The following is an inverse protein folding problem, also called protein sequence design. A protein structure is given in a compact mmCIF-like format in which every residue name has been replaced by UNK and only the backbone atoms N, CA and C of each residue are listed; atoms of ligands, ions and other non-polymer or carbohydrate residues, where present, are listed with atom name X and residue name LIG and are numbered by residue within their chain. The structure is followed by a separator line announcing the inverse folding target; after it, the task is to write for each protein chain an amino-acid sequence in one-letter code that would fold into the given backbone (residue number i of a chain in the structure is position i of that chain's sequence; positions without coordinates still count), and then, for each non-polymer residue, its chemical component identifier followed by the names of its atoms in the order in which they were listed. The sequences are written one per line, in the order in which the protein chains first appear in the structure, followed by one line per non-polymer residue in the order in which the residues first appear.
data_IF_774387808903
#
_entry.id   IF_774387808903
#
_cell.length_a   1.000
_cell.length_b   1.000
_cell.length_c   1.000
_cell.angle_alpha   90.00
_cell.angle_beta   90.00
_cell.angle_gamma   90.00
#
_symmetry.space_group_name_H-M   'P 1'
#
loop_
_entity.id
_entity.type
_entity.pdbx_description
1 polymer ?
#
# COMPACT_ATOMS: atom_id res chain seq x y z
N UNK A 1 60.52 -21.58 -66.00
CA UNK A 1 61.86 -22.52 -66.57
C UNK A 1 61.94 -22.65 -68.02
N UNK A 2 63.41 -21.95 -68.63
CA UNK A 2 63.69 -21.28 -69.79
C UNK A 2 64.12 -23.38 -70.62
N UNK A 3 63.45 -22.64 -71.87
CA UNK A 3 63.40 -24.07 -72.60
C UNK A 3 65.03 -24.50 -72.88
N UNK A 4 65.92 -23.97 -72.44
CA UNK A 4 67.05 -23.86 -72.72
C UNK A 4 67.84 -24.98 -71.95
N UNK A 5 67.57 -25.67 -71.26
CA UNK A 5 68.07 -27.22 -70.41
C UNK A 5 66.81 -28.36 -70.96
N UNK A 6 65.86 -28.37 -72.14
CA UNK A 6 66.01 -29.62 -72.82
C UNK A 6 67.09 -29.58 -73.98
N UNK A 7 67.58 -28.61 -74.45
CA UNK A 7 69.03 -29.07 -75.09
C UNK A 7 70.12 -30.10 -74.38
N UNK A 8 70.04 -29.75 -73.46
CA UNK A 8 71.27 -30.65 -72.92
C UNK A 8 71.21 -32.26 -72.98
N UNK A 9 69.83 -32.69 -73.24
CA UNK A 9 69.36 -33.91 -72.94
C UNK A 9 69.66 -34.32 -74.08
N UNK A 10 69.44 -34.05 -75.29
CA UNK A 10 69.45 -34.72 -76.71
C UNK A 10 70.90 -34.63 -77.35
N UNK A 11 71.72 -34.28 -76.42
CA UNK A 11 72.91 -33.99 -77.11
C UNK A 11 73.95 -35.35 -76.79
N UNK A 12 73.73 -36.26 -75.59
CA UNK A 12 74.56 -37.52 -74.80
C UNK A 12 74.23 -38.66 -76.04
N UNK A 13 73.51 -38.74 -77.20
CA UNK A 13 73.86 -40.19 -77.84
C UNK A 13 73.97 -39.94 -79.49
N UNK A 14 74.78 -39.94 -79.85
CA UNK A 14 74.96 -40.84 -81.34
C UNK A 14 76.05 -40.14 -82.46
N UNK A 15 76.82 -41.14 -83.06
CA UNK A 15 78.09 -41.19 -83.76
C UNK A 15 77.57 -40.75 -85.42
N UNK A 16 79.26 -40.26 -85.76
CA UNK A 16 79.07 -39.52 -86.93
C UNK A 16 79.55 -40.08 -88.03
N UNK A 17 78.43 -39.74 -89.28
CA UNK A 17 78.72 -38.95 -90.40
C UNK A 17 77.43 -39.54 -91.81
N UNK A 18 76.87 -40.13 -91.97
CA UNK A 18 75.78 -40.55 -92.93
C UNK A 18 74.00 -40.27 -92.09
N UNK A 19 74.31 -39.39 -90.74
CA UNK A 19 73.41 -38.86 -89.75
C UNK A 19 73.20 -38.04 -89.59
N UNK A 20 74.03 -37.13 -90.31
CA UNK A 20 74.21 -35.66 -89.80
C UNK A 20 73.61 -34.37 -90.48
N UNK A 21 72.93 -35.07 -92.23
CA UNK A 21 72.16 -33.95 -92.31
C UNK A 21 70.83 -34.93 -92.27
N UNK A 22 70.34 -35.23 -91.66
CA UNK A 22 68.73 -35.98 -91.00
C UNK A 22 68.81 -35.23 -89.73
N UNK A 23 69.63 -35.48 -88.71
CA UNK A 23 69.74 -34.80 -87.52
C UNK A 23 69.92 -33.07 -87.64
N UNK A 24 70.68 -32.49 -88.73
CA UNK A 24 70.71 -31.44 -88.64
C UNK A 24 69.40 -30.85 -89.12
N UNK A 25 68.42 -31.34 -89.67
CA UNK A 25 67.36 -30.81 -90.68
C UNK A 25 66.12 -30.92 -89.50
N UNK A 26 66.16 -31.84 -88.73
CA UNK A 26 65.18 -32.16 -87.31
C UNK A 26 64.93 -31.30 -86.29
N UNK A 27 66.92 -31.21 -86.07
CA UNK A 27 67.04 -29.94 -84.68
C UNK A 27 66.95 -28.53 -85.60
N UNK A 28 66.92 -27.94 -86.96
CA UNK A 28 66.18 -26.84 -87.46
C UNK A 28 65.20 -26.58 -87.48
N UNK A 29 64.31 -27.91 -87.81
CA UNK A 29 62.82 -28.09 -87.47
C UNK A 29 62.49 -27.74 -86.17
N UNK A 30 62.83 -28.06 -85.21
CA UNK A 30 62.46 -27.93 -83.90
C UNK A 30 62.84 -27.09 -83.20
N UNK A 31 64.10 -25.81 -83.88
CA UNK A 31 63.89 -24.53 -83.61
C UNK A 31 63.11 -24.17 -83.95
N UNK A 32 63.28 -23.85 -85.38
CA UNK A 32 61.52 -23.22 -86.29
C UNK A 32 60.19 -23.72 -85.27
N UNK A 33 59.72 -24.35 -84.73
CA UNK A 33 58.85 -24.90 -84.22
C UNK A 33 58.86 -24.71 -83.05
N UNK A 34 59.60 -24.37 -82.08
CA UNK A 34 60.12 -23.80 -80.71
C UNK A 34 59.81 -22.16 -80.73
N UNK A 35 60.81 -21.73 -81.68
CA UNK A 35 60.55 -20.23 -81.94
C UNK A 35 59.09 -19.50 -82.62
N UNK A 36 58.12 -20.17 -83.41
CA UNK A 36 56.63 -20.06 -83.29
C UNK A 36 56.41 -20.30 -82.63
N UNK A 37 56.02 -21.34 -82.00
CA UNK A 37 55.59 -21.76 -80.11
C UNK A 37 55.79 -20.11 -79.36
N UNK A 38 57.09 -19.50 -79.31
CA UNK A 38 57.33 -18.50 -78.58
C UNK A 38 56.90 -17.36 -79.20
N UNK A 39 56.88 -17.12 -80.45
CA UNK A 39 56.84 -15.74 -80.59
C UNK A 39 55.42 -15.08 -81.61
N UNK A 40 54.57 -16.66 -82.23
CA UNK A 40 53.67 -16.67 -83.53
C UNK A 40 51.93 -16.97 -82.11
N UNK A 41 51.28 -16.06 -81.76
CA UNK A 41 50.45 -16.61 -81.00
C UNK A 41 49.47 -17.27 -81.57
N UNK A 42 49.16 -16.70 -82.91
CA UNK A 42 47.74 -17.94 -83.40
C UNK A 42 48.60 -19.41 -82.86
N UNK A 43 49.81 -19.68 -83.69
CA UNK A 43 50.20 -20.96 -84.03
C UNK A 43 50.30 -21.51 -82.27
N UNK A 44 50.81 -20.87 -81.35
CA UNK A 44 50.53 -21.59 -79.72
C UNK A 44 49.19 -21.86 -79.35
N UNK A 45 48.05 -20.86 -79.89
CA UNK A 45 46.30 -21.43 -79.10
C UNK A 45 46.46 -22.92 -80.20
N UNK A 46 46.76 -22.71 -81.75
CA UNK A 46 46.50 -23.72 -82.32
C UNK A 46 47.25 -24.90 -81.16
N UNK A 47 48.33 -25.25 -81.39
CA UNK A 47 49.08 -26.38 -80.66
C UNK A 47 48.40 -26.56 -79.17
N UNK A 48 48.20 -25.13 -78.06
CA UNK A 48 47.49 -25.80 -77.06
C UNK A 48 45.79 -26.33 -77.47
N UNK A 49 45.23 -25.83 -78.40
CA UNK A 49 43.90 -26.72 -78.77
C UNK A 49 44.10 -28.15 -79.13
N UNK A 50 44.80 -28.37 -79.75
CA UNK A 50 45.45 -29.51 -80.40
C UNK A 50 45.75 -30.26 -78.75
N UNK A 51 46.75 -30.09 -78.02
CA UNK A 51 47.14 -30.71 -76.71
C UNK A 51 46.13 -30.81 -75.25
N UNK A 52 45.10 -29.99 -75.87
CA UNK A 52 43.87 -30.45 -74.80
C UNK A 52 44.20 -29.43 -73.88
N UNK A 53 45.08 -27.90 -73.70
CA UNK A 53 45.30 -26.85 -72.98
C UNK A 53 44.43 -25.97 -73.09
N UNK A 54 43.17 -26.23 -73.75
CA UNK A 54 42.18 -24.81 -74.21
C UNK A 54 40.91 -25.32 -73.13
N UNK A 55 40.93 -26.19 -72.49
CA UNK A 55 39.75 -26.82 -71.43
C UNK A 55 40.48 -26.41 -69.91
N UNK A 56 41.94 -26.79 -70.29
CA UNK A 56 42.35 -26.06 -69.17
C UNK A 56 42.30 -24.57 -68.46
N UNK A 57 42.88 -24.01 -70.04
CA UNK A 57 42.35 -22.15 -69.49
C UNK A 57 40.58 -22.01 -69.60
N UNK A 58 39.65 -22.86 -70.16
CA UNK A 58 38.00 -22.47 -69.57
C UNK A 58 38.19 -22.86 -68.48
N UNK A 59 38.41 -24.01 -67.75
CA UNK A 59 38.22 -24.01 -66.19
C UNK A 59 38.71 -23.01 -65.68
N UNK A 60 40.22 -22.69 -65.91
CA UNK A 60 40.90 -21.76 -64.89
C UNK A 60 40.01 -20.24 -64.86
N UNK A 61 39.37 -19.76 -65.98
CA UNK A 61 38.48 -19.20 -66.60
C UNK A 61 37.34 -19.33 -65.53
N UNK A 62 36.69 -20.03 -65.58
CA UNK A 62 35.38 -20.87 -64.94
C UNK A 62 35.92 -20.23 -63.25
N UNK A 63 37.15 -20.75 -62.75
CA UNK A 63 37.53 -20.68 -61.34
C UNK A 63 37.55 -19.10 -61.19
N UNK A 64 38.41 -18.63 -62.13
CA UNK A 64 38.45 -17.10 -61.35
C UNK A 64 37.21 -16.23 -61.64
N UNK A 65 35.94 -16.61 -62.44
CA UNK A 65 35.21 -15.90 -62.37
C UNK A 65 34.04 -16.37 -60.95
N UNK A 66 34.08 -17.56 -60.07
CA UNK A 66 34.17 -18.05 -58.78
C UNK A 66 34.57 -17.55 -58.08
N UNK A 67 36.13 -17.20 -57.90
CA UNK A 67 37.03 -16.63 -57.16
C UNK A 67 36.39 -15.42 -57.01
N UNK A 68 35.77 -14.33 -57.74
CA UNK A 68 35.34 -12.81 -57.63
C UNK A 68 33.98 -12.81 -57.15
N UNK A 69 32.96 -13.60 -57.56
CA UNK A 69 32.13 -14.22 -57.24
C UNK A 69 32.03 -14.42 -55.14
N UNK A 70 33.25 -15.29 -54.73
CA UNK A 70 33.42 -15.23 -53.84
C UNK A 70 34.30 -14.03 -52.89
N UNK A 71 34.66 -13.75 -53.84
CA UNK A 71 35.59 -12.06 -52.92
C UNK A 71 34.38 -11.79 -52.50
N UNK A 72 33.46 -11.07 -53.18
CA UNK A 72 31.93 -10.15 -53.49
C UNK A 72 31.16 -10.61 -52.22
N UNK A 73 31.24 -11.50 -51.88
CA UNK A 73 30.78 -12.35 -50.70
C UNK A 73 31.43 -12.24 -49.74
N UNK A 74 32.73 -12.13 -49.58
CA UNK A 74 33.22 -12.13 -48.64
C UNK A 74 33.57 -10.47 -48.05
N UNK A 75 33.55 -9.79 -48.48
CA UNK A 75 33.32 -8.18 -48.85
C UNK A 75 31.45 -7.98 -47.88
N UNK A 76 30.53 -8.71 -48.18
CA UNK A 76 29.49 -8.60 -47.53
C UNK A 76 29.13 -9.27 -46.36
N UNK A 77 29.81 -10.25 -46.49
CA UNK A 77 29.69 -10.79 -45.01
C UNK A 77 30.54 -10.00 -43.72
N UNK A 78 32.19 -9.15 -44.70
CA UNK A 78 32.64 -7.98 -43.48
C UNK A 78 31.53 -7.02 -43.35
N UNK A 79 30.76 -6.83 -44.15
CA UNK A 79 30.12 -5.56 -44.04
C UNK A 79 29.09 -5.92 -42.92
N UNK A 80 28.41 -7.13 -43.12
CA UNK A 80 27.44 -7.68 -41.74
C UNK A 80 28.18 -7.53 -40.88
N UNK A 81 29.67 -7.87 -40.42
CA UNK A 81 30.19 -8.19 -39.10
C UNK A 81 30.25 -6.98 -38.24
N UNK A 82 30.87 -5.94 -39.35
CA UNK A 82 31.23 -4.80 -38.72
C UNK A 82 29.73 -4.33 -38.15
N UNK A 83 28.38 -4.25 -38.81
CA UNK A 83 27.33 -4.22 -38.48
C UNK A 83 27.07 -4.71 -37.06
N UNK A 84 27.01 -6.01 -36.81
CA UNK A 84 26.90 -7.00 -35.77
C UNK A 84 27.48 -6.04 -34.75
N UNK A 85 28.69 -6.25 -35.28
CA UNK A 85 29.46 -5.45 -33.75
C UNK A 85 29.31 -4.22 -33.73
N UNK A 86 28.60 -3.23 -34.75
CA UNK A 86 28.44 -1.71 -33.90
C UNK A 86 26.94 -1.88 -32.68
N UNK A 87 26.11 -2.75 -33.16
CA UNK A 87 24.97 -3.03 -32.96
C UNK A 87 25.58 -3.83 -31.40
N UNK A 88 26.32 -4.12 -30.77
CA UNK A 88 26.41 -5.10 -29.72
C UNK A 88 27.21 -3.96 -28.83
N UNK A 89 28.28 -2.91 -29.84
CA UNK A 89 29.21 -1.72 -28.65
C UNK A 89 27.85 -0.87 -28.39
N UNK A 90 26.55 -0.54 -29.10
CA UNK A 90 25.63 -0.33 -28.62
C UNK A 90 24.75 -0.41 -27.63
N UNK A 91 24.60 -2.48 -27.62
CA UNK A 91 23.61 -2.64 -26.54
C UNK A 91 24.66 -2.66 -24.90
N UNK A 92 25.99 -2.82 -25.28
CA UNK A 92 26.72 -2.53 -24.05
C UNK A 92 26.84 -1.41 -23.21
N UNK A 93 26.89 -0.01 -24.16
CA UNK A 93 26.19 1.50 -23.73
C UNK A 93 25.21 1.17 -22.79
N UNK A 94 23.91 0.82 -23.72
CA UNK A 94 22.75 0.43 -22.89
C UNK A 94 22.76 -0.40 -21.69
N UNK A 95 23.41 -1.40 -21.10
CA UNK A 95 23.43 -2.21 -19.94
C UNK A 95 24.38 -1.45 -19.41
N UNK A 96 25.24 -0.69 -19.60
CA UNK A 96 26.07 0.33 -18.71
C UNK A 96 25.25 1.44 -17.99
N UNK A 97 24.35 1.95 -18.86
CA UNK A 97 23.47 2.83 -18.16
C UNK A 97 22.17 1.94 -17.21
N UNK A 98 21.38 1.35 -18.06
CA UNK A 98 20.96 -0.02 -16.70
C UNK A 98 21.59 -0.04 -15.68
N UNK A 99 22.88 -0.59 -15.57
CA UNK A 99 23.66 -0.66 -14.44
C UNK A 99 23.64 0.41 -13.57
N UNK A 100 24.13 1.61 -14.16
CA UNK A 100 24.29 2.54 -12.85
C UNK A 100 22.55 3.37 -12.83
N UNK A 101 21.52 3.11 -13.16
CA UNK A 101 20.25 3.36 -12.87
C UNK A 101 19.77 2.41 -11.70
N UNK A 102 20.47 0.85 -11.83
CA UNK A 102 20.13 -0.12 -10.81
C UNK A 102 20.69 -0.09 -9.87
N UNK A 103 21.60 0.60 -9.87
CA UNK A 103 22.33 1.23 -8.40
C UNK A 103 22.02 2.02 -7.88
N UNK A 104 21.30 3.26 -8.78
CA UNK A 104 20.18 4.57 -8.00
C UNK A 104 19.49 3.91 -7.21
N UNK A 105 18.58 3.13 -7.78
CA UNK A 105 17.54 2.02 -7.76
C UNK A 105 17.87 1.50 -5.83
N UNK A 106 19.02 0.98 -5.88
CA UNK A 106 19.29 0.40 -4.65
C UNK A 106 19.78 1.15 -3.36
N UNK A 107 20.26 2.56 -3.80
CA UNK A 107 20.83 3.14 -2.96
C UNK A 107 19.37 3.79 -2.75
N UNK A 108 18.34 4.10 -2.93
CA UNK A 108 16.85 4.31 -2.58
C UNK A 108 16.41 3.76 -1.97
N UNK A 109 16.07 2.09 -2.09
CA UNK A 109 15.99 0.85 -1.42
C UNK A 109 16.47 0.93 0.21
N UNK A 110 17.39 1.36 -0.07
CA UNK A 110 18.44 1.83 1.52
C UNK A 110 18.14 2.28 1.95
N UNK A 111 18.19 3.67 1.59
CA UNK A 111 17.48 5.21 2.73
C UNK A 111 15.83 4.31 2.90
N UNK A 112 14.88 4.27 2.40
CA UNK A 112 13.78 3.82 2.41
C UNK A 112 13.71 2.33 3.82
N UNK A 113 14.62 1.74 3.62
CA UNK A 113 14.57 1.10 4.65
C UNK A 113 15.05 1.41 6.19
N UNK A 114 16.06 1.87 5.76
CA UNK A 114 16.60 3.37 7.08
C UNK A 114 15.48 3.89 7.58
N UNK A 115 14.94 4.68 6.77
CA UNK A 115 13.72 5.42 7.38
C UNK A 115 12.59 4.69 7.92
N UNK A 116 12.08 3.28 7.64
CA UNK A 116 11.01 2.32 7.93
C UNK A 116 11.95 1.84 9.48
N UNK A 117 12.80 1.43 9.38
CA UNK A 117 13.37 1.25 10.66
C UNK A 117 13.41 2.17 11.98
N UNK A 118 13.41 3.48 11.58
CA UNK A 118 13.19 4.88 12.53
C UNK A 118 11.90 5.02 12.80
N UNK A 119 11.05 4.76 11.95
CA UNK A 119 9.33 4.72 12.14
C UNK A 119 9.40 3.46 12.85
N UNK A 120 9.54 2.54 12.76
CA UNK A 120 9.46 1.66 13.69
C UNK A 120 9.65 1.84 15.04
N UNK A 121 10.88 2.25 15.70
CA UNK A 121 11.55 2.71 16.86
C UNK A 121 10.70 3.99 16.95
N UNK A 122 10.16 4.71 16.42
CA UNK A 122 9.20 5.82 17.12
C UNK A 122 7.87 5.38 17.34
N UNK A 123 7.48 4.52 16.62
CA UNK A 123 6.16 3.52 16.94
C UNK A 123 6.30 2.91 18.62
N UNK A 124 7.38 1.82 18.57
CA UNK A 124 7.76 1.45 20.22
C UNK A 124 7.52 2.50 20.56
N UNK A 125 8.15 3.64 20.70
CA UNK A 125 8.26 4.29 21.87
C UNK A 125 6.72 5.26 21.83
N UNK A 126 5.94 5.11 21.07
CA UNK A 126 4.76 5.59 21.09
C UNK A 126 3.70 4.64 21.96
N UNK A 127 3.76 3.35 21.18
CA UNK A 127 3.59 2.13 22.12
C UNK A 127 3.48 2.11 23.49
N UNK A 128 4.71 2.29 24.14
CA UNK A 128 5.27 2.12 25.42
C UNK A 128 4.74 3.29 25.98
N UNK A 129 4.60 4.81 25.54
CA UNK A 129 3.98 6.00 26.33
C UNK A 129 2.06 5.65 26.52
N UNK A 130 1.31 5.39 25.45
CA UNK A 130 0.34 4.49 25.57
C UNK A 130 0.46 3.91 26.69
N UNK A 131 0.68 2.91 26.44
CA UNK A 131 0.71 2.04 27.78
C UNK A 131 0.97 2.07 28.81
N UNK A 132 1.98 3.08 29.21
CA UNK A 132 2.19 4.11 30.70
C UNK A 132 0.70 4.81 30.96
N UNK A 133 0.22 5.39 29.74
CA UNK A 133 -1.06 6.46 30.11
C UNK A 133 -2.05 5.25 30.57
N UNK A 134 -2.59 4.27 30.00
CA UNK A 134 -3.54 3.24 29.94
C UNK A 134 -3.32 3.04 31.98
N UNK A 135 -2.20 2.47 31.78
CA UNK A 135 -2.11 1.78 33.55
C UNK A 135 -2.07 3.09 34.23
N UNK A 136 -1.56 4.34 33.94
CA UNK A 136 -2.00 5.63 35.19
C UNK A 136 -3.45 5.94 34.77
N UNK A 137 -4.08 6.02 34.21
CA UNK A 137 -5.66 6.07 34.10
C UNK A 137 -6.23 4.79 34.60
N UNK A 138 -5.40 3.77 34.72
CA UNK A 138 -6.13 2.41 35.02
C UNK A 138 -6.31 2.64 37.11
N UNK A 139 -4.88 3.23 37.07
CA UNK A 139 -4.51 3.51 38.68
C UNK A 139 -5.43 4.35 39.26
N UNK A 140 -5.59 6.09 38.51
CA UNK A 140 -6.53 7.13 38.33
C UNK A 140 -8.38 6.45 38.93
N UNK A 141 -8.37 5.34 38.04
CA UNK A 141 -10.01 4.84 37.52
C UNK A 141 -9.74 4.38 38.93
N UNK A 142 -8.95 3.51 39.44
CA UNK A 142 -8.80 2.35 40.94
C UNK A 142 -9.27 3.60 42.17
N UNK A 143 -7.85 4.59 41.93
CA UNK A 143 -8.23 5.40 42.87
C UNK A 143 -9.68 6.42 43.03
N UNK A 144 -10.43 6.96 41.84
CA UNK A 144 -11.36 7.56 42.10
C UNK A 144 -12.29 6.09 42.74
N UNK A 145 -13.01 4.95 42.32
CA UNK A 145 -13.34 3.95 42.55
C UNK A 145 -13.35 3.94 43.94
N UNK A 146 -12.45 3.68 44.70
CA UNK A 146 -11.89 3.49 46.51
C UNK A 146 -12.34 5.03 47.13
N UNK A 147 -12.35 6.09 45.95
CA UNK A 147 -12.59 7.43 47.24
C UNK A 147 -14.07 7.20 46.41
N UNK A 148 -14.89 7.31 46.16
CA UNK A 148 -16.16 7.24 45.44
C UNK A 148 -16.91 6.07 46.34
N UNK A 149 -16.11 5.14 46.74
CA UNK A 149 -16.74 3.86 46.98
C UNK A 149 -16.82 3.72 48.58
N UNK A 150 -15.98 4.55 49.22
CA UNK A 150 -16.14 4.81 50.58
C UNK A 150 -16.89 6.37 51.11
N UNK A 151 -17.10 7.03 49.81
CA UNK A 151 -18.09 8.67 49.77
C UNK A 151 -19.30 8.22 49.15
N UNK A 152 -19.58 7.38 48.53
CA UNK A 152 -20.57 7.73 47.17
C UNK A 152 -22.08 7.23 48.08
N UNK A 153 -22.51 6.96 48.92
CA UNK A 153 -23.85 6.68 49.67
C UNK A 153 -24.34 7.95 50.34
N UNK A 154 -22.45 8.58 51.47
CA UNK A 154 -23.06 9.62 51.72
C UNK A 154 -22.42 11.16 50.84
N UNK A 155 -21.89 11.02 49.96
CA UNK A 155 -22.06 12.23 48.54
C UNK A 155 -23.41 12.18 47.96
N UNK A 156 -24.04 11.08 47.76
CA UNK A 156 -25.22 11.09 47.28
C UNK A 156 -26.74 11.83 47.98
N UNK A 157 -26.52 11.30 49.20
CA UNK A 157 -27.16 11.95 49.91
C UNK A 157 -26.69 13.68 50.28
N UNK A 158 -25.31 13.80 50.34
CA UNK A 158 -24.79 15.32 50.68
C UNK A 158 -24.87 15.89 49.43
N UNK A 159 -24.97 14.86 48.00
CA UNK A 159 -25.10 16.01 46.81
C UNK A 159 -26.70 16.42 46.99
N UNK A 160 -27.49 15.18 46.99
CA UNK A 160 -29.04 15.70 47.11
C UNK A 160 -29.18 16.49 48.20
N UNK A 161 -28.71 16.54 49.22
CA UNK A 161 -28.71 17.76 49.77
C UNK A 161 -28.50 19.27 49.64
N UNK A 162 -26.85 19.37 49.03
CA UNK A 162 -26.75 20.67 48.38
C UNK A 162 -27.40 21.02 47.74
N UNK A 163 -28.01 20.21 46.74
CA UNK A 163 -28.78 20.71 45.12
C UNK A 163 -30.32 21.48 46.07
N UNK A 164 -30.23 20.49 47.10
CA UNK A 164 -31.90 20.76 47.67
C UNK A 164 -31.94 22.17 48.71
N UNK A 165 -30.44 22.93 48.80
CA UNK A 165 -30.04 23.88 49.86
C UNK A 165 -29.64 24.92 48.77
N UNK A 166 -29.40 24.77 47.08
CA UNK A 166 -29.08 25.83 46.45
C UNK A 166 -30.01 25.99 46.17
N UNK A 167 -31.16 25.46 45.70
CA UNK A 167 -32.62 25.53 45.60
C UNK A 167 -33.52 25.99 46.21
N UNK A 168 -33.08 26.23 47.70
CA UNK A 168 -34.31 26.32 48.56
C UNK A 168 -35.37 27.36 48.40
N UNK A 169 -35.30 28.49 48.34
CA UNK A 169 -35.85 29.72 48.23
C UNK A 169 -37.03 29.33 47.10
N UNK A 170 -36.59 28.66 45.43
CA UNK A 170 -36.73 28.42 44.48
C UNK A 170 -37.78 26.95 44.68
N UNK A 171 -37.43 25.97 45.69
CA UNK A 171 -38.50 25.26 46.05
C UNK A 171 -39.83 25.69 47.15
N UNK A 172 -39.17 26.30 47.75
CA UNK A 172 -40.29 27.00 48.76
C UNK A 172 -41.07 27.92 48.40
N UNK A 173 -41.00 28.62 47.45
CA UNK A 173 -42.23 29.07 46.53
C UNK A 173 -43.01 28.24 45.67
N UNK A 174 -42.02 27.06 44.95
CA UNK A 174 -43.35 26.07 44.43
C UNK A 174 -44.00 25.23 45.85
N UNK A 175 -43.99 25.74 47.35
CA UNK A 175 -44.28 24.72 47.62
C UNK A 175 -43.91 23.67 48.37
N UNK A 176 -42.12 23.81 48.34
CA UNK A 176 -41.49 22.54 48.70
C UNK A 176 -40.67 22.70 49.84
N UNK A 177 -40.88 22.48 50.85
CA UNK A 177 -40.25 22.35 52.48
C UNK A 177 -39.22 21.17 51.81
N UNK A 178 -37.60 21.85 51.43
CA UNK A 178 -36.71 20.48 51.76
C UNK A 178 -36.40 19.91 53.10
N UNK A 179 -36.34 20.36 53.56
CA UNK A 179 -36.78 19.57 55.24
C UNK A 179 -37.64 19.00 55.90
N UNK A 180 -38.35 18.72 54.49
CA UNK A 180 -39.91 17.89 55.41
C UNK A 180 -40.18 17.08 54.24
N UNK A 181 -39.22 16.83 53.23
CA UNK A 181 -38.87 15.32 51.92
C UNK A 181 -38.40 14.62 52.79
N UNK A 182 -38.99 13.18 52.55
CA UNK A 182 -38.62 12.09 53.33
C UNK A 182 -38.50 11.13 52.04
N UNK A 183 -37.62 9.86 52.24
CA UNK A 183 -37.27 8.78 50.91
C UNK A 183 -38.58 7.88 51.48
N UNK A 184 -39.01 7.53 50.02
CA UNK A 184 -40.16 6.49 50.00
C UNK A 184 -39.58 5.35 49.26
N UNK A 185 -39.60 4.12 49.83
CA UNK A 185 -39.11 3.09 49.31
C UNK A 185 -40.08 1.65 49.27
N UNK A 186 -40.52 1.43 48.04
CA UNK A 186 -41.59 0.45 47.63
C UNK A 186 -40.50 -0.87 47.25
N UNK A 187 -40.83 -2.07 47.57
CA UNK A 187 -40.30 -3.24 46.75
C UNK A 187 -41.54 -3.96 46.55
N UNK A 188 -42.12 -4.22 45.01
CA UNK A 188 -43.12 -4.60 44.56
C UNK A 188 -42.57 -5.80 44.40
N UNK A 189 -43.31 -6.97 45.44
CA UNK A 189 -42.81 -8.32 45.65
C UNK A 189 -43.73 -9.18 44.45
N UNK A 190 -44.76 -8.71 44.20
CA UNK A 190 -45.72 -9.69 43.25
C UNK A 190 -46.43 -8.60 41.50
N UNK A 191 -45.99 -7.48 42.08
CA UNK A 191 -45.73 -6.78 40.49
C UNK A 191 -47.27 -5.90 40.79
N UNK A 192 -47.94 -6.05 42.02
CA UNK A 192 -49.26 -5.33 42.24
C UNK A 192 -48.92 -4.04 41.49
N UNK A 193 -48.07 -3.21 41.92
CA UNK A 193 -48.05 -1.63 42.23
C UNK A 193 -47.51 -0.76 40.39
N UNK A 194 -46.05 -2.01 39.91
CA UNK A 194 -45.54 -1.69 39.02
C UNK A 194 -45.48 -2.22 38.02
N UNK A 195 -46.41 -3.22 37.87
CA UNK A 195 -46.60 -4.48 37.11
C UNK A 195 -45.03 -5.20 36.92
N UNK A 196 -44.39 -4.92 37.69
CA UNK A 196 -42.75 -6.49 37.29
C UNK A 196 -42.78 -6.39 38.91
N UNK A 197 -42.84 -7.68 39.07
CA UNK A 197 -42.10 -8.59 40.06
C UNK A 197 -40.72 -8.02 40.61
N UNK A 198 -40.88 -7.72 41.60
CA UNK A 198 -39.66 -7.70 42.21
C UNK A 198 -38.73 -6.13 41.98
N UNK A 199 -39.93 -5.20 41.35
CA UNK A 199 -39.20 -3.86 41.19
C UNK A 199 -39.39 -3.14 42.11
N UNK A 200 -38.43 -2.11 42.75
CA UNK A 200 -37.91 -1.43 43.71
C UNK A 200 -38.34 -0.14 43.06
N UNK A 201 -39.39 0.69 43.93
CA UNK A 201 -39.38 2.05 43.59
C UNK A 201 -38.66 2.95 44.90
N UNK A 202 -37.83 3.66 44.64
CA UNK A 202 -37.25 4.43 45.31
C UNK A 202 -37.03 5.71 45.07
N UNK A 203 -37.56 7.02 45.75
CA UNK A 203 -38.24 8.02 44.97
C UNK A 203 -38.10 9.06 46.74
N UNK A 204 -37.53 10.18 46.43
CA UNK A 204 -38.48 11.10 47.17
C UNK A 204 -39.64 11.95 47.81
N UNK A 205 -40.36 11.74 48.55
CA UNK A 205 -41.39 12.38 48.81
C UNK A 205 -41.98 13.34 49.46
N UNK A 206 -42.98 14.47 49.36
CA UNK A 206 -43.01 15.33 50.24
C UNK A 206 -44.85 15.42 50.30
N UNK A 207 -45.17 15.10 51.85
CA UNK A 207 -47.27 15.31 52.07
C UNK A 207 -47.00 16.10 52.62
N UNK A 208 -47.64 17.13 51.93
CA UNK A 208 -48.62 18.73 52.83
C UNK A 208 -49.67 19.06 52.44
N UNK A 209 -50.39 19.05 53.19
CA UNK A 209 -52.44 19.80 53.07
C UNK A 209 -52.87 18.49 52.64
N UNK A 210 -52.58 17.21 53.00
CA UNK A 210 -53.16 16.07 52.11
C UNK A 210 -52.27 15.86 50.34
N UNK A 211 -52.04 16.61 50.05
CA UNK A 211 -51.26 17.15 48.75
C UNK A 211 -49.85 16.01 48.56
N UNK A 212 -50.10 15.15 48.02
CA UNK A 212 -48.52 14.31 47.50
C UNK A 212 -48.07 14.68 46.18
N UNK A 213 -46.31 15.13 46.92
CA UNK A 213 -45.58 15.53 45.90
C UNK A 213 -44.10 14.66 45.83
N UNK A 214 -43.52 14.40 44.18
CA UNK A 214 -42.55 13.40 44.06
C UNK A 214 -41.48 14.15 43.43
N UNK A 215 -40.15 14.16 44.43
CA UNK A 215 -39.18 15.26 44.00
C UNK A 215 -38.03 13.93 43.89
N UNK A 216 -37.32 13.97 42.42
CA UNK A 216 -36.32 13.53 42.07
C UNK A 216 -35.37 14.38 42.08
N UNK A 217 -34.15 14.37 43.03
CA UNK A 217 -32.85 15.37 42.86
C UNK A 217 -32.04 14.83 41.95
N UNK A 218 -31.29 15.21 40.94
CA UNK A 218 -29.94 14.78 40.02
C UNK A 218 -29.16 16.29 40.39
N UNK A 219 -27.69 15.30 40.12
CA UNK A 219 -26.61 16.82 39.33
C UNK A 219 -27.29 16.98 37.85
N UNK A 220 -27.00 16.00 37.81
CA UNK A 220 -27.80 15.74 35.82
C UNK A 220 -28.91 15.13 35.46
N UNK A 221 -29.84 15.82 34.49
CA UNK A 221 -31.11 14.58 34.10
C UNK A 221 -30.94 14.91 32.86
N UNK A 222 -30.93 13.44 32.25
CA UNK A 222 -31.43 13.27 30.82
C UNK A 222 -32.90 12.93 30.19
N UNK A 223 -32.98 11.95 29.13
CA UNK A 223 -34.76 12.25 29.00
C UNK A 223 -35.11 10.64 29.73
N UNK A 224 -34.41 9.69 30.30
CA UNK A 224 -34.49 8.68 30.69
C UNK A 224 -34.70 8.69 32.44
N UNK A 225 -33.85 9.67 32.84
CA UNK A 225 -34.70 10.21 34.36
C UNK A 225 -35.52 11.09 34.36
N UNK A 226 -36.22 11.19 33.00
CA UNK A 226 -37.60 12.00 33.04
C UNK A 226 -38.70 10.61 33.24
N UNK A 227 -38.49 9.88 31.96
CA UNK A 227 -39.19 9.19 31.75
C UNK A 227 -39.00 8.40 32.88
N UNK A 228 -37.99 7.85 33.96
CA UNK A 228 -38.48 6.99 35.30
C UNK A 228 -39.26 7.62 36.05
N UNK A 229 -39.08 9.02 36.26
CA UNK A 229 -39.62 9.39 37.16
C UNK A 229 -41.25 9.60 36.94
N UNK A 230 -41.96 9.69 35.99
CA UNK A 230 -42.95 9.29 35.18
C UNK A 230 -43.58 8.03 35.45
N UNK A 231 -42.46 7.12 34.93
CA UNK A 231 -43.31 5.83 35.40
C UNK A 231 -43.66 5.17 37.04
N UNK A 232 -42.63 6.12 37.80
CA UNK A 232 -43.38 6.18 39.34
C UNK A 232 -44.24 6.22 40.10
N UNK A 233 -44.80 7.71 39.01
CA UNK A 233 -46.41 8.05 39.65
C UNK A 233 -47.35 7.08 40.29
N UNK A 234 -48.00 6.42 39.15
CA UNK A 234 -48.99 5.46 39.35
C UNK A 234 -48.90 4.39 40.77
N UNK A 235 -47.26 3.87 40.15
CA UNK A 235 -47.45 3.13 41.53
C UNK A 235 -47.55 3.44 43.15
N UNK A 236 -46.59 5.01 43.45
CA UNK A 236 -46.80 5.24 44.56
C UNK A 236 -48.15 5.69 45.04
N UNK A 237 -48.87 6.49 43.82
CA UNK A 237 -49.88 6.96 44.06
C UNK A 237 -50.95 5.45 44.75
N UNK A 238 -50.89 4.31 44.05
CA UNK A 238 -51.26 3.26 44.39
C UNK A 238 -51.11 3.20 45.84
N UNK A 239 -49.89 3.09 45.89
CA UNK A 239 -49.04 2.61 47.52
C UNK A 239 -49.30 3.34 48.65
N UNK A 240 -49.38 4.67 48.64
CA UNK A 240 -49.76 5.45 49.28
C UNK A 240 -50.90 6.11 49.45
N UNK A 241 -52.33 5.62 48.55
CA UNK A 241 -53.80 6.23 47.91
C UNK A 241 -54.01 7.24 48.53
N UNK A 242 -53.12 8.08 47.78
CA UNK A 242 -52.90 9.59 47.65
C UNK A 242 -52.66 9.84 45.91
N UNK A 243 -53.10 11.04 45.23
CA UNK A 243 -52.92 11.14 44.14
C UNK A 243 -51.63 12.13 44.25
N UNK A 244 -50.64 12.37 43.01
CA UNK A 244 -49.93 12.87 43.03
C UNK A 244 -50.28 14.48 42.53
N UNK A 245 -50.10 15.72 43.64
CA UNK A 245 -50.25 16.76 42.83
C UNK A 245 -49.31 17.17 41.91
N UNK A 246 -48.22 17.29 42.10
CA UNK A 246 -47.04 17.70 41.08
C UNK A 246 -46.17 16.93 41.15
N UNK A 247 -44.92 16.17 40.87
CA UNK A 247 -44.02 15.88 40.14
C UNK A 247 -42.68 16.59 39.96
N UNK A 248 -41.58 16.68 40.68
CA UNK A 248 -40.86 17.60 40.57
C UNK A 248 -39.20 17.03 39.90
N UNK A 249 -38.97 17.38 39.39
CA UNK A 249 -37.25 17.13 39.01
C UNK A 249 -36.22 18.55 39.53
N UNK A 250 -35.41 18.09 39.86
CA UNK A 250 -34.82 19.32 40.66
C UNK A 250 -33.02 18.56 40.31
N UNK A 251 -32.76 19.58 39.54
CA UNK A 251 -31.55 19.22 38.56
C UNK A 251 -30.02 20.54 38.66
N UNK A 252 -28.73 20.11 38.67
CA UNK A 252 -27.67 21.05 38.17
C UNK A 252 -27.71 21.56 36.88
N UNK A 253 -27.75 20.13 35.69
CA UNK A 253 -28.44 20.33 34.46
C UNK A 253 -29.16 19.22 33.81
N UNK A 254 -29.90 19.84 33.20
CA UNK A 254 -30.80 19.05 32.27
C UNK A 254 -30.28 19.56 30.59
N UNK A 255 -30.08 18.06 30.34
CA UNK A 255 -30.10 18.02 28.51
C UNK A 255 -31.63 18.86 28.35
N UNK A 256 -31.66 19.69 27.03
CA UNK A 256 -32.74 20.35 25.93
C UNK A 256 -33.42 19.11 25.77
N UNK A 257 -32.93 17.98 25.73
CA UNK A 257 -34.61 17.09 25.08
C UNK A 257 -35.38 16.44 25.89
N UNK A 258 -34.59 16.60 27.36
CA UNK A 258 -35.18 16.05 28.79
C UNK A 258 -36.06 17.37 29.08
N UNK A 259 -35.71 18.35 29.03
CA UNK A 259 -36.18 20.13 29.14
C UNK A 259 -37.61 20.20 28.33
N UNK A 260 -37.59 19.49 27.76
CA UNK A 260 -38.69 19.62 26.48
C UNK A 260 -39.94 18.55 27.25
N UNK A 261 -39.05 17.42 27.18
CA UNK A 261 -40.21 16.01 27.88
C UNK A 261 -40.72 16.29 29.38
N UNK A 262 -39.87 16.94 30.33
CA UNK A 262 -40.90 17.20 31.48
C UNK A 262 -41.97 17.86 30.92
N UNK A 263 -41.95 19.05 30.13
CA UNK A 263 -43.39 20.12 30.03
C UNK A 263 -44.28 19.44 29.29
N UNK A 264 -43.89 18.13 28.00
CA UNK A 264 -44.78 17.52 27.51
C UNK A 264 -45.99 16.34 28.90
N UNK A 265 -45.15 15.95 30.05
CA UNK A 265 -45.66 15.21 30.71
C UNK A 265 -46.18 15.82 32.09
N UNK A 266 -46.06 17.27 32.12
CA UNK A 266 -46.87 18.06 33.22
C UNK A 266 -45.71 17.93 34.36
N UNK A 267 -44.57 17.68 34.54
CA UNK A 267 -43.41 17.43 35.59
C UNK A 267 -42.81 19.04 35.46
N UNK A 268 -42.24 19.31 36.60
CA UNK A 268 -41.76 20.70 37.06
C UNK A 268 -40.31 20.62 37.11
N UNK A 269 -39.69 21.51 36.86
CA UNK A 269 -38.51 21.50 36.50
C UNK A 269 -37.73 23.30 36.87
N UNK A 270 -36.49 22.39 37.97
CA UNK A 270 -35.88 23.61 38.70
C UNK A 270 -34.60 22.93 38.59
N UNK A 271 -33.77 23.88 37.88
CA UNK A 271 -32.42 23.35 37.05
C UNK A 271 -31.57 24.78 36.66
N UNK A 272 -30.26 24.52 37.05
CA UNK A 272 -29.50 26.04 36.84
C UNK A 272 -29.05 25.63 35.56
N UNK A 273 -28.66 24.59 34.57
CA UNK A 273 -28.90 24.77 33.55
C UNK A 273 -29.02 24.54 32.28
N UNK A 274 -29.01 24.86 31.08
CA UNK A 274 -29.97 23.38 29.84
C UNK A 274 -28.96 23.35 29.38
N UNK A 275 -28.58 22.04 28.77
CA UNK A 275 -27.15 21.63 28.11
C UNK A 275 -28.01 21.40 26.65
N UNK A 276 -27.60 21.82 25.91
CA UNK A 276 -27.75 21.60 24.33
C UNK A 276 -26.79 20.73 23.52
N UNK A 277 -26.76 19.60 23.50
CA UNK A 277 -26.38 18.15 22.36
C UNK A 277 -25.66 18.77 21.75
N UNK A 278 -24.43 18.44 21.60
CA UNK A 278 -22.95 19.12 20.53
C UNK A 278 -22.70 18.54 19.40
N UNK A 279 -24.03 18.41 18.76
CA UNK A 279 -24.47 17.18 17.41
C UNK A 279 -24.37 18.31 15.84
N UNK A 280 -24.36 19.50 16.30
CA UNK A 280 -24.00 20.30 15.23
C UNK A 280 -22.86 21.30 14.89
N UNK A 281 -21.68 19.90 14.70
CA UNK A 281 -20.32 21.43 14.19
C UNK A 281 -19.45 20.44 13.56
N UNK A 282 -19.90 19.67 12.71
CA UNK A 282 -19.15 19.15 11.32
C UNK A 282 -20.11 18.60 10.75
N UNK A 283 -19.86 19.94 9.49
CA UNK A 283 -20.29 19.79 8.49
C UNK A 283 -19.28 20.07 7.58
#
# INVERSE_FOLDING_TARGET
MRISNYFLILDQSLNRNSFSNHSRRIMSLTEEFLTRLEKDKEFRMAVAGLIGYREILERISEHDRKFDELLIELRRHGEILQEHTRKLSEHDKKFDELLIELRRHGEILQEHTRKLSEHDRKFDTIFQRISFLEKNFGLLSKRIEVTIGSMGRRWGLDLEKTVLEIYREVLEEKGIEPGKVSKFRLKDADGTYTGVKGKVVDIDVLIKDDKLYLIEVKSYADLDHVQWLYEKIKPVEKALNRKVEKAFIVAVNIDEEAYQKVKELGIEVVAGNIIKSLEEQTS
#
